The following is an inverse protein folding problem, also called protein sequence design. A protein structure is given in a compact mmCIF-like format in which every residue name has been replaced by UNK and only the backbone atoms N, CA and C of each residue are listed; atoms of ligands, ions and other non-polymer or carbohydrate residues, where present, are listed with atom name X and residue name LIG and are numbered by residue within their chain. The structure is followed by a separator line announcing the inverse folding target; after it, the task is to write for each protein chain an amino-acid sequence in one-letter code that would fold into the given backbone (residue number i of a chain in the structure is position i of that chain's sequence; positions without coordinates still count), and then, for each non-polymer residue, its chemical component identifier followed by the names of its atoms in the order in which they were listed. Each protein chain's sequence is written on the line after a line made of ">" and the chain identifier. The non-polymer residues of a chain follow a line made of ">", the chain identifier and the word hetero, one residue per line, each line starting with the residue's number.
data_IF_737874561531
#
_entry.id   IF_737874561531
#
_cell.length_a   1.000
_cell.length_b   1.000
_cell.length_c   1.000
_cell.angle_alpha   90.00
_cell.angle_beta   90.00
_cell.angle_gamma   90.00
#
_symmetry.space_group_name_H-M   'P 1'
#
loop_
_entity.id
_entity.type
_entity.pdbx_description
1 polymer ?
#
# COMPACT_ATOMS: atom_id res chain seq x y z
N UNK A 1 -2.14 9.23 -23.73
CA UNK A 1 -2.14 10.02 -21.93
C UNK A 1 -1.39 8.75 -21.13
N UNK A 2 -0.49 9.28 -20.55
CA UNK A 2 0.34 7.93 -20.34
C UNK A 2 0.58 7.71 -18.83
N UNK A 3 -0.48 6.56 -18.36
CA UNK A 3 -0.30 5.86 -17.10
C UNK A 3 0.80 5.86 -16.04
N UNK A 4 1.59 6.49 -16.00
CA UNK A 4 3.15 6.51 -15.65
C UNK A 4 2.95 6.39 -14.46
N UNK A 5 3.56 5.72 -13.26
CA UNK A 5 3.67 5.74 -12.53
C UNK A 5 3.74 4.41 -11.31
N UNK A 6 2.61 3.50 -11.64
CA UNK A 6 2.97 2.29 -11.59
C UNK A 6 4.12 1.39 -12.72
N UNK A 7 4.51 2.31 -13.58
CA UNK A 7 5.65 1.96 -14.04
C UNK A 7 7.11 2.84 -13.56
N UNK A 8 7.31 3.51 -12.89
CA UNK A 8 8.57 4.01 -11.75
C UNK A 8 8.58 3.15 -10.71
N UNK A 9 7.49 1.81 -10.15
CA UNK A 9 7.83 1.40 -9.33
C UNK A 9 8.34 -0.43 -10.29
N UNK A 10 9.84 -0.94 -9.59
CA UNK A 10 9.79 -1.98 -10.16
C UNK A 10 8.73 -3.00 -10.61
N UNK A 11 9.34 -3.89 -11.75
CA UNK A 11 7.87 -4.22 -12.24
C UNK A 11 7.09 -4.84 -11.83
N UNK A 12 8.33 -6.26 -10.64
CA UNK A 12 7.65 -6.91 -9.61
C UNK A 12 6.48 -6.61 -8.80
N UNK A 13 6.90 -5.59 -8.05
CA UNK A 13 5.88 -4.68 -7.24
C UNK A 13 4.57 -4.21 -8.06
N UNK A 14 4.62 -3.42 -9.01
CA UNK A 14 3.87 -2.88 -9.92
C UNK A 14 2.91 -4.33 -10.54
N UNK A 15 3.22 -5.33 -10.52
CA UNK A 15 2.54 -6.55 -10.97
C UNK A 15 1.77 -7.43 -9.84
N UNK A 16 1.83 -7.30 -8.76
CA UNK A 16 1.37 -7.33 -7.35
C UNK A 16 0.60 -6.62 -7.11
N UNK A 17 1.40 -5.44 -7.70
CA UNK A 17 -0.49 -4.35 -6.83
C UNK A 17 -2.10 -5.04 -8.11
N UNK A 18 -1.17 -4.36 -9.49
CA UNK A 18 -1.69 -4.81 -10.50
C UNK A 18 -2.74 -6.00 -10.27
N UNK A 19 -2.31 -7.00 -9.72
CA UNK A 19 -3.09 -8.64 -9.45
C UNK A 19 -3.91 -8.45 -8.40
N UNK A 20 -3.55 -7.97 -7.50
CA UNK A 20 -4.10 -7.07 -6.09
C UNK A 20 -5.59 -6.28 -6.85
N UNK A 21 -5.50 -5.32 -7.13
CA UNK A 21 -6.51 -4.75 -7.92
C UNK A 21 -7.76 -5.34 -8.64
N UNK A 22 -7.34 -6.21 -9.86
CA UNK A 22 -7.92 -7.15 -10.71
C UNK A 22 -8.78 -7.74 -9.06
N UNK A 23 -8.24 -8.46 -8.42
CA UNK A 23 -8.59 -9.44 -7.61
C UNK A 23 -9.99 -9.05 -6.58
N UNK A 24 -9.67 -7.60 -6.58
CA UNK A 24 -10.79 -6.62 -5.46
C UNK A 24 -11.36 -5.93 -6.46
N UNK A 25 -11.55 -5.90 -7.82
CA UNK A 25 -12.58 -5.49 -8.84
C UNK A 25 -12.46 -4.19 -8.90
N UNK A 26 -11.65 -3.65 -8.87
CA UNK A 26 -11.01 -1.95 -8.71
C UNK A 26 -9.75 -2.03 -9.88
N UNK A 27 -9.60 -1.06 -10.34
CA UNK A 27 -8.77 -0.05 -11.22
C UNK A 27 -7.41 -0.15 -10.74
N UNK A 28 -6.38 -0.19 -11.15
CA UNK A 28 -5.16 0.22 -9.79
C UNK A 28 -4.96 0.97 -9.21
N UNK A 29 -5.17 2.32 -9.59
CA UNK A 29 -5.07 3.91 -9.68
C UNK A 29 -6.02 3.63 -8.49
N UNK A 30 -7.30 3.04 -8.11
CA UNK A 30 -8.05 3.01 -6.65
C UNK A 30 -8.03 2.31 -5.98
N UNK A 31 -7.23 1.23 -6.25
CA UNK A 31 -7.04 -0.12 -5.75
C UNK A 31 -5.72 0.28 -4.67
N UNK A 32 -4.73 1.48 -5.34
CA UNK A 32 -3.66 1.60 -4.87
C UNK A 32 -4.03 3.11 -3.85
N UNK A 33 -4.92 3.83 -3.93
CA UNK A 33 -5.68 5.18 -3.73
C UNK A 33 -6.39 4.60 -2.41
N UNK A 34 -7.22 3.15 -2.49
CA UNK A 34 -7.76 3.06 -0.57
C UNK A 34 -6.95 2.62 0.31
N UNK A 35 -5.72 1.40 -0.56
CA UNK A 35 -4.00 0.86 0.20
C UNK A 35 -3.97 2.19 1.20
N UNK A 36 -3.79 3.16 0.47
CA UNK A 36 -2.99 4.44 0.99
C UNK A 36 -3.64 4.94 2.18
N UNK A 37 -4.91 5.26 2.03
CA UNK A 37 -5.82 6.08 2.48
C UNK A 37 -5.86 4.51 4.08
N UNK A 38 -5.87 3.34 3.67
CA UNK A 38 -5.75 2.26 5.20
C UNK A 38 -4.51 2.41 5.72
N UNK A 39 -3.47 2.79 4.93
CA UNK A 39 -1.95 3.19 5.84
C UNK A 39 -2.03 3.85 6.39
N UNK A 40 -2.80 5.49 5.77
CA UNK A 40 -2.87 6.36 6.55
C UNK A 40 -3.75 6.58 7.64
N UNK A 41 -4.28 5.81 7.71
CA UNK A 41 -5.31 5.11 8.88
C UNK A 41 -4.61 4.41 9.77
N UNK A 42 -4.01 3.51 9.95
CA UNK A 42 -3.22 2.70 10.58
C UNK A 42 -2.16 3.65 11.89
N UNK A 43 -2.07 3.00 12.64
CA UNK A 43 -0.87 3.42 13.64
C UNK A 43 0.20 2.14 12.97
N UNK A 44 1.98 2.95 12.94
CA UNK A 44 3.02 2.23 12.68
C UNK A 44 3.98 2.83 13.20
N UNK A 45 5.00 1.83 13.38
CA UNK A 45 6.10 2.01 14.13
C UNK A 45 6.53 3.64 14.20
N UNK A 46 7.03 4.36 13.07
CA UNK A 46 7.66 5.54 12.70
C UNK A 46 6.66 6.91 13.51
N UNK A 47 5.56 6.14 13.82
CA UNK A 47 4.45 7.36 14.17
C UNK A 47 4.70 8.18 15.71
N UNK A 48 5.64 6.75 16.44
CA UNK A 48 6.14 6.97 17.84
C UNK A 48 7.40 7.92 17.75
N UNK A 49 8.05 8.66 16.41
CA UNK A 49 9.00 9.61 16.14
C UNK A 49 8.48 10.32 15.86
N UNK A 50 7.24 10.59 14.77
CA UNK A 50 6.57 11.90 14.83
C UNK A 50 5.70 12.13 16.01
N UNK A 51 5.40 11.70 16.77
CA UNK A 51 4.69 12.20 18.36
C UNK A 51 6.09 12.90 18.90
N UNK A 52 6.96 12.37 18.79
CA UNK A 52 7.90 12.99 19.53
C UNK A 52 8.73 14.11 18.85
N UNK A 53 9.02 14.24 17.80
CA UNK A 53 9.21 15.31 17.03
C UNK A 53 8.07 16.59 17.03
N UNK A 54 7.32 16.38 16.93
CA UNK A 54 6.01 17.31 17.18
C UNK A 54 5.69 17.99 17.92
N UNK A 55 6.36 16.84 19.83
CA UNK A 55 6.46 17.62 20.73
C UNK A 55 7.76 18.18 20.95
N UNK A 56 9.31 17.76 20.76
CA UNK A 56 10.41 18.12 20.93
C UNK A 56 10.44 19.98 20.21
N UNK A 57 9.83 19.48 18.48
CA UNK A 57 9.87 20.84 17.40
C UNK A 57 8.11 21.09 17.05
N UNK A 58 7.57 21.61 17.41
CA UNK A 58 6.27 21.92 17.11
C UNK A 58 6.20 22.26 15.68
N UNK A 59 7.16 23.22 15.99
CA UNK A 59 7.70 24.32 14.08
C UNK A 59 8.35 23.45 13.12
N UNK A 60 8.43 22.41 12.97
CA UNK A 60 9.21 21.30 12.13
C UNK A 60 8.40 21.68 10.97
N UNK A 61 9.00 22.22 9.88
CA UNK A 61 7.77 22.18 8.77
C UNK A 61 7.64 20.75 8.16
N UNK A 62 6.08 20.15 7.64
CA UNK A 62 6.03 19.22 6.95
C UNK A 62 6.83 19.51 5.89
N UNK A 63 7.68 18.32 5.33
CA UNK A 63 7.97 18.36 4.34
C UNK A 63 7.44 18.84 2.80
N UNK A 64 8.17 20.10 2.23
CA UNK A 64 7.51 20.55 1.14
C UNK A 64 7.56 19.78 0.06
N UNK A 65 5.79 19.73 -0.40
CA UNK A 65 6.04 18.25 -1.86
C UNK A 65 7.37 18.44 -2.66
N UNK A 66 8.20 17.18 -2.91
CA UNK A 66 8.89 17.32 -3.54
C UNK A 66 7.91 17.55 -5.29
N UNK A 67 8.79 17.66 -6.37
CA UNK A 67 7.64 17.70 -7.69
C UNK A 67 7.42 16.06 -7.61
N UNK A 68 7.86 15.20 -7.31
CA UNK A 68 7.04 14.10 -7.43
C UNK A 68 6.01 14.13 -6.71
N UNK A 69 6.10 14.54 -5.46
CA UNK A 69 4.83 14.43 -4.54
C UNK A 69 3.60 15.32 -5.04
N UNK A 70 4.10 15.64 -6.29
CA UNK A 70 2.76 16.60 -6.59
C UNK A 70 2.38 15.91 -7.88
N UNK A 71 3.15 15.29 -8.39
CA UNK A 71 2.50 13.97 -9.27
C UNK A 71 1.73 12.99 -8.85
N UNK A 72 1.78 12.48 -7.89
CA UNK A 72 1.28 11.61 -6.91
C UNK A 72 -0.14 11.70 -6.47
N UNK A 73 0.03 13.09 -5.92
CA UNK A 73 -1.03 13.94 -5.75
C UNK A 73 -2.34 14.24 -6.46
N UNK A 74 -1.88 14.25 -8.11
CA UNK A 74 -3.00 14.23 -8.93
C UNK A 74 -3.08 13.15 -9.31
N UNK A 75 -2.06 11.83 -9.52
CA UNK A 75 -2.42 10.73 -9.74
C UNK A 75 -3.43 9.83 -9.06
N UNK A 76 -3.31 10.04 -7.87
CA UNK A 76 -4.12 9.04 -6.62
C UNK A 76 -5.22 9.84 -6.24
N UNK A 77 -5.27 11.29 -6.18
CA UNK A 77 -6.15 12.63 -5.57
C UNK A 77 -6.71 11.80 -4.38
N UNK A 78 -5.77 11.56 -3.77
CA UNK A 78 -5.25 11.52 -2.07
C UNK A 78 -6.41 12.96 -1.04
N UNK A 79 -7.26 12.49 0.00
CA UNK A 79 -7.77 13.91 1.24
C UNK A 79 -6.48 13.74 1.22
N UNK A 80 -6.22 15.34 1.51
CA UNK A 80 -5.28 16.33 1.96
C UNK A 80 -4.64 15.56 3.69
N UNK A 81 -5.89 15.21 4.44
CA UNK A 81 -5.43 14.47 5.63
C UNK A 81 -4.82 13.45 5.51
N UNK A 82 -4.53 12.43 3.98
CA UNK A 82 -3.85 12.15 4.06
C UNK A 82 -2.49 11.70 3.85
N UNK A 83 -2.49 12.82 2.89
CA UNK A 83 -0.83 13.46 2.03
C UNK A 83 -0.27 14.23 3.48
N UNK A 84 -1.18 14.64 4.84
CA UNK A 84 -0.62 15.47 5.75
C UNK A 84 0.05 14.23 6.86
N UNK A 85 -0.51 13.09 6.80
CA UNK A 85 0.24 12.36 7.43
C UNK A 85 1.44 11.25 7.10
N UNK A 86 1.34 11.05 5.58
CA UNK A 86 2.26 10.98 4.91
C UNK A 86 3.34 12.00 4.91
N UNK A 87 3.28 13.41 4.84
CA UNK A 87 4.08 14.11 5.10
C UNK A 87 5.05 14.81 6.23
N UNK A 88 3.92 14.07 7.18
CA UNK A 88 5.26 14.35 9.15
C UNK A 88 5.81 12.48 8.79
N UNK A 89 5.59 11.23 8.16
CA UNK A 89 6.05 10.51 8.04
C UNK A 89 7.31 10.46 7.65
N UNK A 90 7.31 11.02 6.35
CA UNK A 90 8.53 11.37 5.33
C UNK A 90 9.70 12.16 5.99
N UNK A 91 8.90 13.09 6.79
CA UNK A 91 10.01 14.36 7.57
C UNK A 91 10.23 13.50 8.95
N UNK A 92 10.02 12.48 9.50
CA UNK A 92 10.40 11.74 10.62
C UNK A 92 11.41 10.51 10.28
N UNK A 93 11.10 10.43 8.28
CA UNK A 93 12.10 9.65 8.36
C UNK A 93 13.66 10.06 7.49
N UNK A 94 12.71 11.73 7.25
CA UNK A 94 14.29 12.61 6.53
C UNK A 94 14.22 12.15 5.39
N UNK A 95 13.00 12.07 4.73
CA UNK A 95 13.29 11.37 2.96
C UNK A 95 12.31 12.53 2.65
N UNK A 96 12.61 12.59 1.14
CA UNK A 96 11.47 12.92 0.47
C UNK A 96 10.04 12.49 0.72
N UNK A 97 8.80 13.24 0.15
CA UNK A 97 7.42 12.54 0.48
C UNK A 97 7.64 11.43 -0.85
N UNK A 98 7.73 11.81 -2.41
CA UNK A 98 7.39 10.84 -3.50
C UNK A 98 8.06 9.37 -2.88
N UNK A 99 9.54 9.72 -2.16
CA UNK A 99 10.68 8.26 -1.99
C UNK A 99 9.91 7.53 -0.51
N UNK A 100 9.50 8.45 0.04
CA UNK A 100 8.33 7.68 1.32
C UNK A 100 7.11 6.86 0.66
N UNK A 101 6.23 7.67 -0.50
CA UNK A 101 5.20 6.58 -0.39
C UNK A 101 5.75 5.36 -1.34
N UNK A 102 6.44 5.88 -2.37
CA UNK A 102 7.27 4.71 -3.06
C UNK A 102 7.70 3.19 -2.39
N UNK A 103 8.17 3.81 -0.81
CA UNK A 103 8.91 2.59 0.03
C UNK A 103 7.36 1.79 0.45
N UNK A 104 6.35 2.76 0.71
CA UNK A 104 5.60 2.03 1.08
C UNK A 104 4.44 0.90 0.27
N UNK A 105 4.67 1.69 -0.93
CA UNK A 105 4.33 1.00 -2.24
C UNK A 105 4.80 -0.70 -1.93
N UNK A 106 6.18 -0.54 -2.40
CA UNK A 106 6.95 -1.46 -2.36
C UNK A 106 7.09 -2.26 -1.49
N UNK A 107 6.90 -2.46 0.28
CA UNK A 107 6.42 -2.56 1.40
C UNK A 107 5.41 -3.66 1.48
N UNK A 108 4.25 -2.80 0.63
CA UNK A 108 2.65 -3.04 0.76
C UNK A 108 2.90 -4.35 -0.30
N UNK A 109 3.43 -4.55 -1.45
CA UNK A 109 3.91 -5.67 -2.28
C UNK A 109 4.29 -6.51 -1.74
N UNK A 110 5.24 -6.39 -0.85
CA UNK A 110 6.26 -7.21 -0.29
C UNK A 110 5.77 -8.25 0.27
N UNK A 111 4.52 -7.76 1.18
CA UNK A 111 3.84 -8.77 2.28
C UNK A 111 2.85 -9.43 1.38
N UNK A 112 2.69 -10.83 2.27
CA UNK A 112 2.12 -11.28 1.49
C UNK A 112 0.55 -11.65 2.06
N UNK A 113 -0.41 -11.29 1.86
CA UNK A 113 -1.74 -11.43 2.69
C UNK A 113 -2.16 -12.76 2.37
N UNK A 114 -3.65 -12.67 2.93
CA UNK A 114 -4.52 -14.13 3.03
C UNK A 114 -4.91 -14.15 1.82
N UNK A 115 -5.72 -12.68 1.21
CA UNK A 115 -6.17 -12.30 0.09
C UNK A 115 -5.36 -13.09 -1.00
N UNK A 116 -4.11 -12.95 -1.24
CA UNK A 116 -3.16 -13.51 -2.17
C UNK A 116 -3.08 -14.74 -2.78
N UNK A 117 -2.95 -15.11 -1.09
CA UNK A 117 -2.47 -17.00 -1.10
C UNK A 117 -4.02 -17.88 -1.31
N UNK A 118 -5.10 -16.90 -1.06
CA UNK A 118 -6.33 -17.34 -1.66
C UNK A 118 -6.55 -17.12 -3.61
N UNK A 119 -6.17 -16.19 -3.71
CA UNK A 119 -6.40 -15.50 -4.86
C UNK A 119 -5.35 -17.22 -5.66
N UNK A 120 -4.52 -17.29 -5.08
CA UNK A 120 -3.66 -18.05 -6.09
C UNK A 120 -4.13 -19.27 -6.34
N UNK A 121 -5.18 -19.83 -4.96
CA UNK A 121 -5.44 -21.34 -4.97
C UNK A 121 -6.68 -21.08 -5.90
N UNK A 122 -7.61 -19.74 -5.98
CA UNK A 122 -8.81 -19.74 -7.04
C UNK A 122 -8.18 -19.95 -8.74
N UNK A 123 -7.45 -19.30 -8.66
CA UNK A 123 -6.26 -19.21 -9.96
C UNK A 123 -6.42 -21.03 -10.69
N UNK A 124 -5.72 -21.59 -9.60
CA UNK A 124 -5.60 -22.72 -9.53
C UNK A 124 -6.89 -23.90 -9.94
N UNK A 125 -7.86 -23.04 -9.07
CA UNK A 125 -8.86 -23.86 -9.51
C UNK A 125 -9.73 -23.27 -10.74
N UNK A 126 -9.54 -22.74 -11.20
CA UNK A 126 -9.66 -22.01 -12.76
C UNK A 126 -9.19 -22.91 -13.80
N UNK A 127 -8.09 -23.07 -13.57
CA UNK A 127 -7.28 -23.36 -14.83
C UNK A 127 -7.44 -25.00 -14.72
N UNK A 128 -7.31 -25.80 -13.59
CA UNK A 128 -8.09 -27.17 -13.46
C UNK A 128 -9.35 -27.33 -12.66
N UNK A 129 -10.34 -27.02 -12.99
CA UNK A 129 -11.75 -27.82 -12.50
C UNK A 129 -11.70 -28.89 -11.80
N UNK A 130 -10.80 -29.77 -12.12
CA UNK A 130 -10.66 -30.98 -11.67
C UNK A 130 -10.13 -30.96 -10.41
N UNK A 131 -9.49 -29.79 -10.07
CA UNK A 131 -8.69 -29.71 -8.44
C UNK A 131 -10.03 -29.09 -7.56
N UNK A 132 -10.08 -30.02 -6.58
CA UNK A 132 -11.21 -29.64 -5.66
C UNK A 132 -11.09 -29.00 -4.59
N UNK A 133 -10.68 -27.80 -4.41
CA UNK A 133 -9.89 -26.82 -2.93
C UNK A 133 -10.60 -26.80 -2.22
N UNK A 134 -11.22 -26.61 -0.98
CA UNK A 134 -11.94 -26.63 0.21
C UNK A 134 -11.47 -24.95 0.41
N UNK A 135 -11.95 -23.84 -0.06
CA UNK A 135 -11.53 -22.35 -0.25
C UNK A 135 -11.64 -21.87 1.82
N UNK A 136 -12.57 -22.88 2.21
CA UNK A 136 -12.98 -22.29 3.61
C UNK A 136 -12.25 -23.08 4.44
N UNK A 137 -12.42 -24.22 4.28
CA UNK A 137 -10.96 -24.85 5.13
C UNK A 137 -9.25 -24.13 5.03
N UNK A 138 -9.01 -24.02 3.34
CA UNK A 138 -7.79 -23.15 3.50
C UNK A 138 -7.92 -22.02 4.43
N UNK A 139 -8.61 -21.12 4.49
CA UNK A 139 -8.90 -19.94 5.02
C UNK A 139 -8.89 -19.80 6.21
N UNK A 140 -9.77 -20.54 6.87
CA UNK A 140 -9.51 -20.60 8.47
C UNK A 140 -7.84 -20.96 8.70
N UNK A 141 -7.79 -22.09 8.04
CA UNK A 141 -6.05 -22.76 8.15
C UNK A 141 -4.91 -21.46 8.25
N UNK A 142 -5.40 -20.57 7.25
CA UNK A 142 -4.01 -19.41 7.09
C UNK A 142 -4.27 -18.58 8.46
N UNK A 143 -5.72 -18.63 8.86
CA UNK A 143 -5.99 -17.47 9.98
C UNK A 143 -5.63 -17.63 11.31
N UNK A 144 -5.56 -19.11 11.43
CA UNK A 144 -4.88 -19.77 12.53
C UNK A 144 -3.66 -19.41 12.61
N UNK A 145 -2.72 -19.83 11.56
CA UNK A 145 -1.62 -19.54 11.63
C UNK A 145 -0.89 -18.31 11.39
N UNK A 146 -1.68 -17.43 11.22
CA UNK A 146 -1.62 -16.04 11.20
C UNK A 146 -1.96 -15.20 12.99
N UNK A 147 -2.48 -16.24 13.46
CA UNK A 147 -3.17 -15.47 14.84
C UNK A 147 -3.70 -14.47 14.69
N UNK A 148 -4.42 -14.57 13.42
CA UNK A 148 -5.97 -14.33 13.22
C UNK A 148 -7.42 -14.86 13.65
#
# INVERSE_FOLDING_TARGET
>A
MALIEIEDLPTRTADVLRRRARAAGLSPVDYVRRELIALAGRRVPIDAVVDFLEAERPNLAVTEADPGASALIHTYDLPAEVWSVFGRRAAAAGVPLSEHVHSELVAMARRSTIDDVMHEFEELQQHDPSVRIDMAAIRESLRYVRGQ
#
